data_IF_622210702672
#
_entry.id   IF_622210702672
#
_cell.length_a   1.000
_cell.length_b   1.000
_cell.length_c   1.000
_cell.angle_alpha   90.00
_cell.angle_beta   90.00
_cell.angle_gamma   90.00
#
_symmetry.space_group_name_H-M   'P 1'
#
loop_
_entity.id
_entity.type
_entity.pdbx_description
1 polymer ?
#
# COMPACT_ATOMS: atom_id res chain seq x y z
N UNK A 1 2.26 -1.53 7.25
CA UNK A 1 0.83 -0.70 6.37
C UNK A 1 0.25 -1.88 5.51
N UNK A 2 0.51 -2.68 4.82
CA UNK A 2 -0.47 -3.99 4.30
C UNK A 2 -0.47 -5.22 5.21
N UNK A 3 -1.82 -5.79 5.90
CA UNK A 3 -1.96 -7.04 6.19
C UNK A 3 -0.96 -8.47 5.29
N UNK A 4 -0.42 -9.66 5.47
CA UNK A 4 -0.40 -10.57 4.99
C UNK A 4 -1.59 -11.21 4.49
N UNK A 5 -1.45 -11.60 3.03
CA UNK A 5 -2.92 -12.88 2.85
C UNK A 5 -2.84 -13.95 3.60
N UNK A 6 -1.73 -14.67 4.45
CA UNK A 6 -1.44 -15.44 4.99
C UNK A 6 -2.13 -15.45 6.52
N UNK A 7 -2.63 -14.62 6.95
CA UNK A 7 -3.01 -13.86 8.61
C UNK A 7 -4.03 -14.18 8.65
N UNK A 8 -5.38 -14.25 7.65
CA UNK A 8 -6.53 -14.14 7.82
C UNK A 8 -7.39 -14.79 7.09
N UNK A 9 -8.32 -15.60 6.77
CA UNK A 9 -9.67 -16.21 5.76
C UNK A 9 -10.04 -14.12 4.95
N UNK A 10 -10.19 -14.71 3.62
CA UNK A 10 -10.44 -13.25 2.83
C UNK A 10 -11.94 -13.22 3.40
N UNK A 11 -13.03 -13.82 3.45
CA UNK A 11 -14.21 -13.17 3.93
C UNK A 11 -14.17 -12.60 4.99
N UNK A 12 -13.45 -13.41 6.19
CA UNK A 12 -13.38 -13.03 7.54
C UNK A 12 -12.78 -11.36 7.58
N UNK A 13 -11.93 -11.07 6.90
CA UNK A 13 -10.83 -9.90 6.75
C UNK A 13 -12.31 -8.67 5.94
N UNK A 14 -12.61 -9.48 5.18
CA UNK A 14 -13.39 -8.35 4.23
C UNK A 14 -14.42 -7.72 5.21
N UNK A 15 -15.36 -8.71 6.21
CA UNK A 15 -16.08 -7.98 7.12
C UNK A 15 -15.22 -7.35 8.31
N UNK A 16 -14.09 -7.80 8.38
CA UNK A 16 -13.54 -6.78 9.83
C UNK A 16 -13.36 -5.72 9.13
N UNK A 17 -12.80 -5.22 8.03
CA UNK A 17 -12.82 -3.91 7.06
C UNK A 17 -13.83 -3.00 7.02
N UNK A 18 -14.78 -3.88 6.45
CA UNK A 18 -16.65 -3.21 6.17
C UNK A 18 -16.81 -2.83 7.62
N UNK A 19 -16.56 -3.29 9.42
CA UNK A 19 -16.58 -2.91 10.29
C UNK A 19 -16.04 -1.49 10.94
N UNK A 20 -14.80 -1.59 10.40
CA UNK A 20 -13.62 -0.44 9.85
C UNK A 20 -14.54 0.57 9.59
N UNK A 21 -15.00 0.31 8.24
CA UNK A 21 -15.74 1.43 7.39
C UNK A 21 -17.20 2.04 8.30
N UNK A 22 -17.68 1.29 8.59
CA UNK A 22 -18.71 2.02 9.23
C UNK A 22 -18.45 2.51 10.17
N UNK A 23 -17.64 2.14 11.87
CA UNK A 23 -17.13 2.97 12.96
C UNK A 23 -16.37 4.30 12.16
N UNK A 24 -15.71 4.03 10.85
CA UNK A 24 -14.75 5.35 10.92
C UNK A 24 -15.60 6.46 9.84
N UNK A 25 -17.03 6.24 9.55
CA UNK A 25 -17.64 6.88 8.48
C UNK A 25 -17.37 6.94 7.28
N UNK A 26 -16.71 6.24 6.59
CA UNK A 26 -16.27 5.46 4.94
C UNK A 26 -14.84 6.09 4.59
N UNK A 27 -13.96 5.97 6.20
CA UNK A 27 -12.61 6.44 5.45
C UNK A 27 -11.39 4.61 5.81
N UNK A 28 -12.37 4.34 5.74
CA UNK A 28 -11.44 2.63 5.74
C UNK A 28 -11.06 2.44 4.35
N UNK A 29 -9.45 1.59 4.29
CA UNK A 29 -8.99 1.02 3.59
C UNK A 29 -8.65 -0.29 3.90
N UNK A 30 -8.95 -1.16 2.92
CA UNK A 30 -7.62 -2.74 2.74
C UNK A 30 -6.63 -2.41 2.34
N UNK A 31 -5.30 -2.49 2.73
CA UNK A 31 -4.06 -3.29 2.33
C UNK A 31 -3.74 -4.09 3.08
N UNK A 32 -3.53 -4.87 1.81
CA UNK A 32 -3.24 -6.40 1.80
C UNK A 32 -1.84 -6.22 0.55
N UNK A 33 -0.88 -7.55 0.93
CA UNK A 33 0.12 -8.21 0.10
C UNK A 33 0.73 -9.68 0.49
N UNK A 34 1.32 -9.81 -0.36
CA UNK A 34 1.22 -11.51 -0.51
C UNK A 34 2.52 -12.10 0.80
N UNK A 35 2.82 -11.26 1.39
CA UNK A 35 3.47 -11.41 2.77
C UNK A 35 5.11 -11.60 2.68
N UNK A 36 5.96 -11.24 3.73
CA UNK A 36 7.52 -11.33 2.76
C UNK A 36 8.49 -11.50 4.03
N UNK A 37 7.39 -11.29 5.70
CA UNK A 37 8.33 -11.40 6.77
C UNK A 37 8.08 -12.96 7.68
N UNK A 38 9.07 -13.62 7.25
CA UNK A 38 9.27 -15.34 7.78
C UNK A 38 9.55 -15.83 9.05
N UNK A 39 10.36 -14.65 9.20
CA UNK A 39 10.38 -14.20 11.09
C UNK A 39 9.07 -13.89 12.49
N UNK A 40 8.28 -13.62 11.42
CA UNK A 40 6.48 -12.99 12.10
C UNK A 40 6.13 -14.19 11.94
N UNK A 41 6.02 -14.84 10.75
CA UNK A 41 4.93 -16.42 10.42
C UNK A 41 5.52 -17.05 11.50
N UNK A 42 6.69 -17.68 11.25
CA UNK A 42 7.59 -18.33 12.51
C UNK A 42 7.24 -18.24 13.62
N UNK A 43 7.22 -16.99 14.42
CA UNK A 43 6.72 -16.45 15.68
C UNK A 43 5.77 -16.28 16.24
N UNK A 44 4.70 -16.47 15.17
CA UNK A 44 3.30 -16.04 15.32
C UNK A 44 2.50 -17.83 15.10
N UNK A 45 3.66 -18.79 14.36
CA UNK A 45 2.80 -19.80 14.48
C UNK A 45 2.23 -19.71 13.07
N UNK A 46 1.90 -18.83 11.87
CA UNK A 46 1.35 -19.39 11.13
C UNK A 46 2.44 -19.39 9.85
N UNK A 47 1.55 -20.66 8.88
CA UNK A 47 2.87 -21.46 7.78
C UNK A 47 3.00 -20.04 6.86
N UNK A 48 4.21 -20.43 6.50
CA UNK A 48 4.85 -19.47 5.35
C UNK A 48 5.11 -19.96 4.30
N UNK A 49 3.98 -20.19 3.38
CA UNK A 49 4.37 -20.94 2.23
C UNK A 49 4.91 -20.31 1.15
N UNK A 50 5.46 -21.49 -0.39
CA UNK A 50 6.39 -20.17 -1.64
C UNK A 50 5.74 -19.10 -1.84
N UNK A 51 6.59 -17.98 -2.25
CA UNK A 51 5.92 -16.52 -2.97
C UNK A 51 4.97 -16.97 -4.31
N UNK A 52 4.99 -17.82 -4.88
CA UNK A 52 4.27 -18.49 -6.26
C UNK A 52 2.85 -18.51 -5.54
N UNK A 53 2.95 -19.57 -3.77
CA UNK A 53 1.26 -20.26 -3.49
C UNK A 53 0.79 -18.74 -2.73
N UNK A 54 1.74 -18.18 -2.07
CA UNK A 54 0.98 -16.74 -1.74
C UNK A 54 0.33 -15.34 -2.47
N UNK A 55 1.17 -15.66 -3.48
CA UNK A 55 0.65 -14.28 -4.86
C UNK A 55 -0.73 -15.68 -5.30
N UNK A 56 -1.04 -16.56 -5.18
CA UNK A 56 -1.86 -17.34 -6.09
C UNK A 56 -2.97 -16.74 -4.69
N UNK A 57 -2.69 -16.99 -3.13
CA UNK A 57 -3.77 -16.84 -2.46
C UNK A 57 -3.96 -15.47 -2.30
N UNK A 58 -2.99 -14.34 -2.40
CA UNK A 58 -3.45 -12.98 -2.68
C UNK A 58 -4.66 -12.98 -3.82
N UNK A 59 -4.13 -13.43 -5.13
CA UNK A 59 -5.27 -13.03 -6.49
C UNK A 59 -6.53 -13.42 -6.27
N UNK A 60 -7.00 -15.19 -5.02
CA UNK A 60 -8.20 -15.36 -4.77
C UNK A 60 -8.65 -14.14 -3.69
N UNK A 61 -7.84 -14.14 -2.25
CA UNK A 61 -8.36 -12.67 -1.58
C UNK A 61 -8.90 -11.51 -2.00
N UNK A 62 -8.34 -11.36 -3.11
CA UNK A 62 -8.96 -10.06 -3.77
C UNK A 62 -10.00 -10.06 -4.37
N UNK A 63 -10.54 -11.02 -5.06
CA UNK A 63 -11.63 -11.72 -5.71
C UNK A 63 -13.12 -11.80 -4.50
N UNK A 64 -12.73 -12.48 -3.66
CA UNK A 64 -13.64 -12.52 -2.55
C UNK A 64 -13.42 -11.09 -2.34
N UNK A 65 -12.56 -10.36 -1.78
CA UNK A 65 -12.70 -9.15 -0.84
C UNK A 65 -13.59 -8.49 -1.77
N UNK A 66 -13.09 -8.19 -2.64
CA UNK A 66 -14.11 -7.81 -3.75
C UNK A 66 -15.25 -7.68 -3.98
N UNK A 67 -15.91 -9.25 -4.25
CA UNK A 67 -17.30 -9.26 -3.80
C UNK A 67 -18.19 -9.62 -2.79
N UNK A 68 -17.61 -9.52 -1.47
CA UNK A 68 -17.56 -9.17 -0.28
C UNK A 68 -18.01 -7.52 -0.31
N UNK A 69 -17.62 -7.24 -0.59
CA UNK A 69 -17.31 -5.70 -0.56
C UNK A 69 -19.05 -5.43 -1.35
N UNK A 70 -19.00 -5.51 -3.04
CA UNK A 70 -20.05 -4.79 -3.54
C UNK A 70 -21.33 -6.08 -3.76
N UNK A 71 -21.45 -7.20 -3.44
CA UNK A 71 -22.28 -8.38 -3.94
C UNK A 71 -23.00 -8.69 -2.16
N UNK A 72 -24.32 -9.32 -2.31
CA UNK A 72 -25.21 -9.47 -1.34
C UNK A 72 -24.38 -11.03 -0.51
N UNK A 73 -24.74 -12.01 -1.44
CA UNK A 73 -24.53 -13.13 -1.10
C UNK A 73 -23.32 -13.93 -2.15
N UNK A 74 -22.03 -13.20 -2.09
CA UNK A 74 -21.15 -14.18 -2.88
C UNK A 74 -20.81 -15.71 -3.00
N UNK A 75 -20.51 -16.12 -3.89
CA UNK A 75 -19.91 -17.73 -3.93
C UNK A 75 -18.85 -17.63 -4.20
N UNK A 76 -17.36 -18.44 -4.00
CA UNK A 76 -16.50 -18.38 -4.47
C UNK A 76 -15.71 -19.76 -4.38
N UNK A 77 -15.00 -20.37 -5.08
CA UNK A 77 -14.64 -21.78 -5.24
C UNK A 77 -13.11 -21.67 -6.40
N UNK A 78 -12.32 -21.59 -5.48
CA UNK A 78 -10.85 -21.46 -5.96
C UNK A 78 -9.82 -22.51 -5.39
N UNK A 79 -9.02 -22.68 -5.37
CA UNK A 79 -7.80 -23.91 -4.79
C UNK A 79 -7.52 -23.28 -3.41
N UNK A 80 -7.24 -22.45 -2.74
CA UNK A 80 -7.23 -22.32 -1.35
C UNK A 80 -8.29 -21.56 -0.83
N UNK A 81 -9.38 -21.04 -1.32
CA UNK A 81 -10.28 -20.56 -0.70
C UNK A 81 -12.27 -20.79 -1.16
N UNK A 82 -12.70 -21.07 -0.15
CA UNK A 82 -13.94 -21.33 -0.45
C UNK A 82 -14.85 -20.12 0.14
N UNK A 83 -16.23 -19.63 -0.48
CA UNK A 83 -17.06 -19.00 0.35
C UNK A 83 -18.70 -20.04 -0.23
N UNK A 84 -19.32 -19.44 0.41
CA UNK A 84 -20.85 -20.01 -0.14
C UNK A 84 -22.01 -18.92 0.67
N UNK A 85 -22.86 -18.49 -0.44
CA UNK A 85 -24.06 -17.56 -0.15
C UNK A 85 -22.68 -16.52 1.31
N UNK A 86 -21.71 -15.85 1.11
CA UNK A 86 -21.52 -15.22 2.18
C UNK A 86 -21.87 -14.01 2.59
N UNK A 87 -22.66 -13.44 3.54
CA UNK A 87 -23.40 -12.02 3.31
C UNK A 87 -22.46 -11.69 4.27
N UNK A 88 -22.30 -9.96 3.78
CA UNK A 88 -21.90 -8.73 4.61
C UNK A 88 -22.61 -8.26 5.04
N UNK A 89 -23.05 -8.13 6.19
CA UNK A 89 -24.09 -7.05 6.72
C UNK A 89 -23.73 -6.43 8.03
N UNK A 90 -23.84 -5.62 8.36
CA UNK A 90 -24.09 -4.62 7.44
C UNK A 90 -23.23 -4.01 6.29
N UNK A 91 -23.70 -3.53 5.27
CA UNK A 91 -22.96 -3.37 4.06
C UNK A 91 -21.97 -2.25 4.47
N UNK A 92 -20.77 -2.02 3.97
CA UNK A 92 -19.72 -0.80 3.43
C UNK A 92 -20.92 0.84 3.61
N UNK A 93 -20.30 1.58 4.21
CA UNK A 93 -20.42 3.03 3.74
C UNK A 93 -20.16 3.92 2.54
N UNK A 94 -19.09 3.20 2.60
CA UNK A 94 -18.31 3.95 1.07
C UNK A 94 -19.40 3.34 0.07
N UNK A 95 -19.32 3.92 -1.05
CA UNK A 95 -19.95 3.47 -2.61
C UNK A 95 -18.49 2.57 -3.47
N UNK A 96 -19.27 0.89 -3.36
CA UNK A 96 -18.39 -0.07 -4.25
C UNK A 96 -17.19 -0.75 -3.18
N UNK A 97 -17.64 -0.42 -1.81
CA UNK A 97 -16.96 -0.80 -0.85
C UNK A 97 -15.40 0.16 -0.34
N UNK A 98 -14.64 -0.26 0.66
CA UNK A 98 -13.23 0.09 0.98
C UNK A 98 -12.34 -0.31 -0.27
N UNK A 99 -11.59 1.00 -0.14
CA UNK A 99 -10.68 0.90 -1.39
C UNK A 99 -9.68 0.12 -1.14
N UNK A 100 -8.74 -0.95 -1.87
CA UNK A 100 -8.08 -2.12 -1.92
C UNK A 100 -7.08 -1.61 -2.73
N UNK A 101 -5.47 -1.50 -1.29
CA UNK A 101 -4.59 -1.23 -1.92
C UNK A 101 -3.33 -2.72 -1.66
N UNK A 102 -3.20 -2.84 -3.03
CA UNK A 102 -2.30 -3.87 -2.46
C UNK A 102 -0.49 -3.47 -2.49
N UNK A 103 0.25 -4.06 -1.47
CA UNK A 103 1.77 -4.03 -1.45
C UNK A 103 2.23 -4.59 -1.85
N UNK A 104 3.48 -4.08 -2.72
CA UNK A 104 4.65 -5.32 -3.19
C UNK A 104 4.56 -4.46 -4.58
N UNK A 105 5.80 -4.55 -5.30
CA UNK A 105 6.63 -4.30 -6.60
C UNK A 105 6.78 -5.37 -7.75
N UNK A 106 6.38 -6.63 -7.20
CA UNK A 106 6.78 -7.50 -8.25
C UNK A 106 6.06 -7.19 -9.82
N UNK A 107 6.41 -6.72 -10.71
CA UNK A 107 5.98 -6.46 -12.00
C UNK A 107 5.48 -7.93 -12.86
N UNK A 108 5.92 -8.48 -13.05
CA UNK A 108 5.15 -9.67 -13.43
C UNK A 108 3.66 -10.15 -12.29
N UNK A 109 3.62 -9.80 -11.45
CA UNK A 109 2.72 -10.34 -10.90
C UNK A 109 1.85 -9.43 -10.38
N UNK A 110 2.25 -9.23 -8.78
CA UNK A 110 2.00 -8.00 -8.16
C UNK A 110 1.18 -7.09 -8.79
N UNK A 111 1.72 -6.23 -9.90
CA UNK A 111 1.44 -5.04 -10.50
C UNK A 111 0.08 -5.35 -11.70
N UNK A 112 0.39 -7.02 -12.20
CA UNK A 112 -0.89 -7.40 -12.78
C UNK A 112 -2.04 -7.92 -11.91
N UNK A 113 -1.78 -8.41 -10.99
CA UNK A 113 -2.83 -8.29 -9.99
C UNK A 113 -3.80 -6.90 -9.30
N UNK A 114 -2.39 -5.88 -9.10
CA UNK A 114 -3.02 -4.32 -8.78
C UNK A 114 -4.61 -4.01 -10.10
N UNK A 115 -3.64 -4.22 -10.96
CA UNK A 115 -4.34 -3.70 -12.71
C UNK A 115 -5.91 -4.22 -12.66
N UNK A 116 -5.92 -5.69 -12.66
CA UNK A 116 -7.01 -6.11 -12.56
C UNK A 116 -8.02 -5.82 -11.42
N UNK A 117 -7.64 -5.69 -9.65
CA UNK A 117 -8.01 -6.24 -8.54
C UNK A 117 -8.33 -4.93 -7.43
N UNK A 118 -7.56 -3.86 -7.74
CA UNK A 118 -7.19 -3.04 -6.83
C UNK A 118 -7.16 -1.74 -7.12
N UNK A 119 -7.61 -0.57 -6.48
CA UNK A 119 -7.75 0.55 -6.40
C UNK A 119 -6.57 1.36 -5.84
N UNK A 120 -5.48 0.95 -5.85
CA UNK A 120 -3.94 1.72 -5.02
C UNK A 120 -3.38 0.48 -5.47
N UNK A 121 -2.03 1.23 -5.44
CA UNK A 121 -0.85 0.04 -5.39
C UNK A 121 -0.08 0.61 -3.83
N UNK A 122 0.87 0.05 -3.30
CA UNK A 122 2.22 0.70 -2.25
C UNK A 122 3.21 -0.14 -2.41
N UNK A 123 4.59 0.33 -3.20
CA UNK A 123 5.98 0.17 -3.00
C UNK A 123 7.25 0.85 -2.50
N UNK A 124 8.19 0.23 -2.52
CA UNK A 124 9.03 1.32 -1.92
C UNK A 124 10.10 1.84 -2.99
N UNK A 125 10.88 2.60 -2.99
CA UNK A 125 11.80 3.00 -4.36
C UNK A 125 12.62 4.67 -4.44
N UNK A 126 12.83 4.78 -4.79
CA UNK A 126 13.33 6.14 -5.47
C UNK A 126 12.49 6.66 -7.05
N UNK A 127 12.53 8.41 -7.93
CA UNK A 127 11.90 8.41 -8.58
C UNK A 127 12.17 7.62 -9.88
N UNK A 128 13.12 7.07 -10.18
CA UNK A 128 13.71 6.42 -11.04
C UNK A 128 12.76 4.40 -11.09
N UNK A 129 12.81 4.37 -9.94
CA UNK A 129 11.79 2.69 -9.80
C UNK A 129 10.69 3.34 -9.89
N UNK A 130 10.00 4.37 -9.61
CA UNK A 130 8.75 4.99 -9.41
C UNK A 130 8.35 5.06 -10.91
N UNK A 131 8.91 5.65 -11.80
CA UNK A 131 8.94 6.34 -13.25
C UNK A 131 8.12 4.77 -14.00
N UNK A 132 9.69 3.83 -13.64
CA UNK A 132 9.71 2.62 -14.26
C UNK A 132 8.44 1.32 -13.94
N UNK A 133 8.19 0.87 -12.90
CA UNK A 133 7.25 0.61 -11.83
C UNK A 133 5.55 1.14 -12.63
N UNK A 134 5.88 2.15 -12.43
CA UNK A 134 4.45 2.96 -13.18
C UNK A 134 3.89 2.86 -14.68
N UNK A 135 5.23 2.31 -15.56
CA UNK A 135 4.98 2.12 -16.73
C UNK A 135 4.72 0.93 -17.17
N UNK A 136 4.78 0.20 -16.02
CA UNK A 136 4.61 -1.61 -16.67
C UNK A 136 3.09 -1.89 -15.63
N UNK A 137 3.17 -0.91 -14.81
CA UNK A 137 1.50 -0.66 -14.38
C UNK A 137 0.09 -0.48 -15.45
N UNK A 138 1.09 0.70 -16.12
CA UNK A 138 0.23 1.05 -17.19
C UNK A 138 0.04 0.10 -17.97
N UNK A 139 0.71 -0.69 -18.61
CA UNK A 139 0.89 -2.13 -19.23
C UNK A 139 -0.33 -3.09 -19.35
N UNK A 140 0.23 -3.40 -17.98
CA UNK A 140 -0.83 -4.19 -17.82
C UNK A 140 -1.73 -3.39 -17.38
N UNK A 141 -2.36 -2.39 -17.29
CA UNK A 141 -3.74 -2.00 -17.17
C UNK A 141 -4.56 -1.84 -18.87
N UNK A 142 -3.59 -1.17 -19.68
CA UNK A 142 -3.80 -1.70 -20.97
C UNK A 142 -4.23 -3.50 -21.07
N UNK A 143 -3.31 -3.86 -20.90
CA UNK A 143 -3.79 -5.64 -21.04
C UNK A 143 -5.08 -6.18 -20.71
N UNK A 144 -5.58 -5.39 -19.58
CA UNK A 144 -7.04 -5.98 -18.55
C UNK A 144 -8.22 -5.02 -19.16
N UNK A 145 -7.70 -3.61 -20.52
CA UNK A 145 -8.92 -3.20 -20.88
C UNK A 145 -9.61 -1.33 -19.87
N UNK A 146 -8.23 -1.38 -18.72
CA UNK A 146 -8.55 -0.31 -17.16
C UNK A 146 -8.01 0.93 -17.59
N UNK A 147 -8.34 1.67 -17.23
CA UNK A 147 -7.86 3.12 -17.85
C UNK A 147 -6.56 3.30 -16.01
N UNK A 148 -5.52 3.67 -16.78
CA UNK A 148 -4.30 3.82 -15.23
C UNK A 148 -4.21 4.67 -14.69
N UNK A 149 -5.42 5.68 -15.04
CA UNK A 149 -5.70 6.82 -13.85
C UNK A 149 -6.66 6.37 -12.57
N UNK A 150 -6.91 4.99 -12.92
CA UNK A 150 -7.95 4.61 -11.92
C UNK A 150 -7.66 3.86 -10.70
N UNK A 151 -5.64 3.48 -10.85
CA UNK A 151 -5.09 3.07 -9.82
C UNK A 151 -3.91 4.38 -9.35
N UNK A 152 -4.59 4.42 -7.81
CA UNK A 152 -3.79 5.78 -7.37
C UNK A 152 -2.46 4.73 -6.79
N UNK A 153 -1.21 5.20 -7.43
CA UNK A 153 0.01 5.18 -7.03
C UNK A 153 0.29 5.47 -5.42
N UNK A 154 0.84 5.02 -4.55
CA UNK A 154 1.51 5.07 -3.25
C UNK A 154 2.75 5.18 -3.25
N UNK A 155 3.28 5.59 -2.09
CA UNK A 155 4.73 5.29 -1.72
C UNK A 155 4.65 5.43 0.03
N UNK A 156 5.23 4.78 0.68
CA UNK A 156 5.41 4.27 2.25
C UNK A 156 6.82 4.55 2.06
N UNK A 157 7.17 5.60 3.08
CA UNK A 157 8.43 5.78 3.51
C UNK A 157 8.93 6.77 4.61
N UNK A 158 10.25 6.42 4.91
CA UNK A 158 11.01 6.87 5.92
C UNK A 158 11.17 8.49 5.89
N UNK A 159 10.62 9.69 6.69
CA UNK A 159 10.78 10.88 6.31
C UNK A 159 11.49 11.43 8.18
N UNK A 160 12.19 12.07 7.74
CA UNK A 160 12.93 12.50 8.60
C UNK A 160 13.33 14.39 8.36
N UNK A 161 13.06 15.19 8.76
CA UNK A 161 13.62 16.48 8.46
C UNK A 161 14.68 17.06 9.13
N UNK A 162 15.54 17.74 8.81
CA UNK A 162 16.84 18.23 9.11
C UNK A 162 17.03 19.51 9.48
N UNK A 163 17.74 20.19 10.44
CA UNK A 163 17.73 21.76 10.21
C UNK A 163 18.79 22.21 9.46
N UNK A 164 19.48 21.48 8.68
CA UNK A 164 20.78 21.65 7.54
C UNK A 164 21.60 20.61 7.07
N UNK A 165 22.36 20.81 6.02
CA UNK A 165 22.41 19.73 5.08
C UNK A 165 24.00 19.50 5.83
N UNK A 166 24.37 19.20 7.45
CA UNK A 166 25.25 18.47 8.01
C UNK A 166 24.21 17.46 8.94
N UNK A 167 23.20 17.79 9.42
CA UNK A 167 22.46 16.88 9.80
C UNK A 167 21.88 15.73 9.09
N UNK A 168 21.75 16.47 7.58
CA UNK A 168 20.98 15.66 6.70
C UNK A 168 22.08 14.51 6.48
N UNK A 169 23.44 14.81 5.92
CA UNK A 169 24.84 14.28 6.08
C UNK A 169 24.99 12.90 6.55
N UNK A 170 24.87 13.60 8.28
CA UNK A 170 25.14 12.72 9.19
C UNK A 170 23.73 11.66 9.44
N UNK A 171 22.85 11.94 9.48
CA UNK A 171 21.26 11.42 9.21
C UNK A 171 21.64 9.88 8.08
N UNK A 172 21.94 10.75 7.12
CA UNK A 172 21.93 9.87 5.68
C UNK A 172 22.95 8.45 5.71
N UNK A 173 23.68 9.31 6.85
CA UNK A 173 25.47 7.95 7.31
C UNK A 173 24.64 6.69 8.00
N UNK A 174 23.61 7.55 9.09
CA UNK A 174 23.44 6.55 10.04
C UNK A 174 22.51 5.64 9.75
N UNK A 175 21.76 6.26 8.64
CA UNK A 175 20.48 5.28 7.72
C UNK A 175 21.22 4.30 7.08
N UNK A 176 22.75 4.12 6.35
CA UNK A 176 22.86 3.34 5.77
C UNK A 176 23.82 2.38 6.46
N UNK A 177 24.61 2.57 7.75
CA UNK A 177 25.01 1.75 8.89
C UNK A 177 24.15 0.91 9.14
N UNK A 178 22.88 1.30 9.47
CA UNK A 178 21.45 0.41 10.16
C UNK A 178 21.06 -0.31 8.82
N UNK A 179 21.62 -0.33 7.75
CA UNK A 179 21.10 -1.02 6.56
C UNK A 179 19.62 -0.33 5.45
N UNK A 180 19.20 1.12 6.63
CA UNK A 180 18.50 1.22 5.52
C UNK A 180 18.91 1.85 4.39
N UNK A 181 17.50 1.65 3.16
CA UNK A 181 17.63 2.12 1.91
C UNK A 181 17.61 3.62 1.46
N UNK A 182 18.53 4.16 1.63
CA UNK A 182 18.38 5.25 0.98
C UNK A 182 17.27 5.96 -0.10
N UNK A 183 17.21 5.03 -0.82
CA UNK A 183 16.13 5.43 -1.84
C UNK A 183 14.53 5.33 -1.43
N UNK A 184 14.90 4.51 -0.40
CA UNK A 184 13.08 4.59 0.52
C UNK A 184 12.70 4.67 1.67
N UNK A 185 13.92 5.97 1.81
CA UNK A 185 14.18 7.20 2.55
C UNK A 185 13.80 8.58 2.20
N UNK A 186 12.99 9.88 2.67
CA UNK A 186 12.84 10.85 2.60
C UNK A 186 13.78 11.48 3.38
N UNK A 187 15.22 12.23 3.38
CA UNK A 187 15.92 12.69 4.90
C UNK A 187 16.28 14.13 4.43
N UNK A 188 16.31 15.51 4.55
CA UNK A 188 16.50 16.43 4.28
C UNK A 188 16.17 17.62 5.02
N UNK A 189 16.49 19.00 4.39
CA UNK A 189 15.90 19.56 5.14
C UNK A 189 14.58 20.57 4.36
N UNK A 190 13.99 21.13 4.71
CA UNK A 190 12.62 21.80 4.34
C UNK A 190 12.62 21.48 2.82
N UNK A 191 13.32 22.33 1.58
CA UNK A 191 13.58 22.55 0.70
C UNK A 191 13.99 21.56 -0.45
N UNK A 192 14.87 20.69 0.67
CA UNK A 192 15.29 19.12 0.23
C UNK A 192 13.90 18.56 0.08
N UNK A 193 12.98 18.22 0.67
CA UNK A 193 11.91 17.24 1.10
C UNK A 193 10.45 18.11 0.21
N UNK A 194 10.65 19.07 0.03
CA UNK A 194 9.78 19.48 -0.98
C UNK A 194 10.45 19.25 -2.65
N UNK A 195 11.59 19.61 -2.82
CA UNK A 195 12.08 18.95 -4.50
C UNK A 195 12.13 17.70 -4.50
N UNK A 196 12.23 16.81 -3.46
CA UNK A 196 11.75 15.27 -3.07
C UNK A 196 10.97 14.67 -3.64
N UNK A 197 9.98 15.75 -2.82
CA UNK A 197 8.14 15.09 -3.42
C UNK A 197 7.67 15.89 -4.59
N UNK A 198 8.24 16.94 -5.43
CA UNK A 198 7.94 17.31 -6.73
C UNK A 198 8.27 16.19 -7.58
N UNK A 199 9.91 15.43 -7.11
CA UNK A 199 10.15 15.02 -8.30
C UNK A 199 9.76 13.11 -8.42
N UNK A 200 9.26 13.05 -7.46
CA UNK A 200 8.71 11.77 -6.64
C UNK A 200 7.16 11.99 -7.22
N UNK A 201 6.09 13.15 -7.21
CA UNK A 201 5.32 13.11 -7.97
C UNK A 201 5.28 13.32 -9.47
N UNK A 202 6.37 14.07 -9.77
CA UNK A 202 6.48 13.77 -11.71
C UNK A 202 6.85 12.39 -12.28
N UNK A 203 7.40 11.31 -11.01
CA UNK A 203 7.83 9.91 -11.75
C UNK A 203 6.51 9.13 -11.49
N UNK A 204 5.24 9.99 -11.03
CA UNK A 204 4.12 9.27 -10.70
C UNK A 204 3.65 8.32 -9.08
N UNK A 205 4.10 9.60 -8.51
CA UNK A 205 3.50 9.03 -7.16
C UNK A 205 2.33 10.11 -6.80
N UNK A 206 1.31 10.07 -6.15
CA UNK A 206 -0.10 10.42 -6.24
C UNK A 206 -0.47 10.57 -4.52
N UNK A 207 0.17 9.53 -4.02
CA UNK A 207 0.00 9.32 -2.30
C UNK A 207 1.23 9.14 -1.51
N UNK A 208 1.41 10.31 -0.72
CA UNK A 208 2.58 9.50 0.02
C UNK A 208 2.32 9.32 1.55
N UNK A 209 2.60 8.06 2.13
CA UNK A 209 2.64 7.53 3.54
C UNK A 209 3.91 7.46 4.29
N UNK A 210 4.65 8.80 5.20
CA UNK A 210 5.23 8.73 5.75
C UNK A 210 5.35 8.08 7.16
N UNK A 211 6.59 7.06 7.14
CA UNK A 211 6.72 6.70 8.98
C UNK A 211 7.50 7.77 9.32
N UNK A 212 7.55 8.55 10.48
CA UNK A 212 8.00 9.67 10.97
C UNK A 212 8.71 9.20 12.33
N UNK A 213 9.83 8.83 12.27
CA UNK A 213 10.17 7.77 13.82
C UNK A 213 10.47 8.64 15.00
N UNK A 214 11.00 10.09 14.38
CA UNK A 214 11.31 10.81 15.83
C UNK A 214 9.87 12.13 15.93
N UNK A 215 8.98 11.53 15.52
CA UNK A 215 7.76 12.49 15.46
C UNK A 215 7.41 12.71 16.64
N UNK A 216 7.40 13.98 16.66
CA UNK A 216 6.87 15.08 18.14
C UNK A 216 5.58 15.67 17.89
N UNK A 217 4.66 15.99 18.43
CA UNK A 217 3.50 16.38 17.85
C UNK A 217 4.10 17.90 16.99
N UNK A 218 4.99 18.57 17.09
CA UNK A 218 5.20 19.70 16.67
C UNK A 218 6.25 19.22 15.41
N UNK A 219 6.61 18.53 14.81
CA UNK A 219 7.59 17.86 13.78
C UNK A 219 6.33 17.17 12.75
N UNK A 220 5.82 16.66 13.67
CA UNK A 220 4.45 16.37 12.72
C UNK A 220 3.70 17.73 11.73
N UNK A 221 3.48 18.31 13.13
CA UNK A 221 2.86 19.55 12.32
C UNK A 221 3.18 20.35 11.30
N UNK A 222 4.93 20.70 11.78
CA UNK A 222 5.99 21.47 10.78
C UNK A 222 5.35 20.68 9.19
N UNK A 223 5.88 19.23 9.01
CA UNK A 223 5.78 18.13 8.19
C UNK A 223 4.42 18.51 7.34
N UNK A 224 3.44 18.66 8.30
CA UNK A 224 1.62 18.56 7.97
C UNK A 224 1.77 20.26 6.88
N UNK A 225 2.08 21.10 7.20
CA UNK A 225 2.05 22.42 6.61
C UNK A 225 3.19 22.59 5.74
N UNK A 226 4.29 22.03 6.12
CA UNK A 226 5.02 22.04 4.61
C UNK A 226 4.87 21.54 3.48
N UNK A 227 4.40 20.11 3.66
CA UNK A 227 3.60 19.58 2.68
C UNK A 227 2.48 19.19 1.87
N UNK A 228 1.33 18.90 2.83
CA UNK A 228 0.21 19.09 3.05
C UNK A 228 -0.35 20.43 2.56
N UNK A 229 -0.15 21.71 2.72
CA UNK A 229 -0.54 22.94 2.51
C UNK A 229 0.38 23.22 1.04
N UNK A 230 0.92 22.68 0.72
CA UNK A 230 1.84 22.80 -0.66
C UNK A 230 1.13 22.22 -2.01
N UNK A 231 1.33 20.86 -1.52
CA UNK A 231 0.95 19.29 -2.62
C UNK A 231 -1.24 18.56 -2.48
N UNK A 232 -1.45 19.49 -1.07
CA UNK A 232 -2.87 18.70 -1.18
C UNK A 232 -4.03 19.84 -1.93
N UNK A 233 -4.20 19.75 -3.32
CA UNK A 233 -5.36 20.25 -4.23
C UNK A 233 -6.49 19.30 -3.94
#
# INVERSE_FOLDING_TARGET
MVTGVTYRNPAHLAKIVTTLDIVSGGRAMLGIGAAWYDVEHEGLGFDFPPAAERLDRLEEALQICRAMFTEDAPSFTGRYYRIHEARNVPRPVQPGGPSILVGGAGERRTLRLVAQYADMCNFFGDATTFAHKVNVLRGHCKDVGRDPGEVTVSRLSTLVLTADEEETASTREFLRQVGADPGASDVGTEDELVARVEELATAGVDYFVWNIPTGTPDTVRRVGELLVGRFAS
#
